data_IF_488568344047
#
_entry.id   IF_488568344047
#
_cell.length_a   1.000
_cell.length_b   1.000
_cell.length_c   1.000
_cell.angle_alpha   90.00
_cell.angle_beta   90.00
_cell.angle_gamma   90.00
#
_symmetry.space_group_name_H-M   'P 1'
#
loop_
_entity.id
_entity.type
_entity.pdbx_description
1 polymer ?
#
# COMPACT_ATOMS: atom_id res chain seq x y z
N UNK A 1 34.99 -7.80 -1.92
CA UNK A 1 33.92 -8.75 -2.77
C UNK A 1 32.84 -9.18 -1.70
N UNK A 2 31.34 -8.39 -1.96
CA UNK A 2 30.30 -8.29 -0.98
C UNK A 2 29.79 -9.90 -1.31
N UNK A 3 29.14 -10.47 -0.01
CA UNK A 3 28.84 -12.06 -0.05
C UNK A 3 27.35 -11.48 0.42
N UNK A 4 26.65 -12.59 -0.52
CA UNK A 4 25.07 -12.60 0.07
C UNK A 4 24.90 -14.02 0.58
N UNK A 5 23.96 -14.45 1.24
CA UNK A 5 23.10 -15.56 1.38
C UNK A 5 23.46 -15.95 0.17
N UNK A 6 23.35 -16.03 -1.06
CA UNK A 6 22.98 -16.65 -2.33
C UNK A 6 24.34 -16.17 -3.27
N UNK A 7 25.17 -16.46 -2.28
CA UNK A 7 27.05 -16.14 -3.02
C UNK A 7 27.45 -14.76 -3.13
N UNK A 8 28.66 -14.59 -3.50
CA UNK A 8 29.37 -13.55 -3.74
C UNK A 8 28.64 -12.18 -5.33
N UNK A 9 28.90 -11.70 -4.83
CA UNK A 9 27.98 -10.30 -5.94
C UNK A 9 28.98 -9.60 -6.27
N UNK A 10 29.07 -9.17 -7.32
CA UNK A 10 29.56 -7.94 -8.34
C UNK A 10 28.94 -6.81 -8.24
N UNK A 11 29.11 -5.77 -7.39
CA UNK A 11 28.37 -3.86 -7.71
C UNK A 11 27.97 -3.94 -9.75
N UNK A 12 26.94 -3.74 -9.66
CA UNK A 12 26.73 -3.21 -11.39
C UNK A 12 27.13 -2.32 -11.91
N UNK A 13 27.35 -0.94 -10.87
CA UNK A 13 28.31 -0.01 -11.51
C UNK A 13 27.64 0.92 -10.67
N UNK A 14 28.48 2.33 -10.35
CA UNK A 14 28.08 3.76 -9.68
C UNK A 14 26.89 4.35 -9.72
N UNK A 15 25.66 4.89 -9.35
CA UNK A 15 24.58 5.42 -10.28
C UNK A 15 24.66 7.14 -8.95
N UNK A 16 24.39 7.88 -9.87
CA UNK A 16 24.33 9.06 -9.38
C UNK A 16 22.87 9.37 -8.37
N UNK A 17 23.33 10.13 -6.91
CA UNK A 17 22.08 10.30 -6.25
C UNK A 17 21.65 11.50 -6.05
N UNK A 18 20.52 12.10 -5.89
CA UNK A 18 20.44 13.60 -4.98
C UNK A 18 19.92 12.74 -3.61
N UNK A 19 20.71 13.83 -2.47
CA UNK A 19 21.30 13.76 -1.37
C UNK A 19 19.99 15.28 -0.94
N UNK A 20 18.67 14.83 -0.14
CA UNK A 20 17.72 15.85 0.55
C UNK A 20 17.73 15.69 1.83
N UNK A 21 18.09 16.88 2.20
CA UNK A 21 18.47 17.44 3.88
C UNK A 21 16.80 16.89 4.09
N UNK A 22 16.35 15.89 4.88
CA UNK A 22 15.10 15.83 4.96
C UNK A 22 15.24 14.62 6.55
N UNK A 23 14.33 14.71 7.66
CA UNK A 23 14.89 13.89 8.72
C UNK A 23 13.92 12.49 8.41
N UNK A 24 14.13 12.14 7.27
CA UNK A 24 13.71 10.80 7.08
C UNK A 24 14.79 9.46 6.68
N UNK A 25 15.12 8.30 7.70
CA UNK A 25 15.87 7.44 7.15
C UNK A 25 15.66 6.66 5.45
N UNK A 26 14.91 7.43 4.96
CA UNK A 26 14.32 6.94 3.78
C UNK A 26 15.10 7.47 2.30
N UNK A 27 15.68 5.93 1.32
CA UNK A 27 15.62 6.11 0.40
C UNK A 27 14.59 6.02 -0.79
N UNK A 28 14.67 6.90 -2.00
CA UNK A 28 13.94 6.88 -2.88
C UNK A 28 14.45 6.36 -3.90
N UNK A 29 13.78 6.07 -4.90
CA UNK A 29 14.63 5.04 -6.65
C UNK A 29 13.29 5.63 -7.37
N UNK A 30 14.19 6.39 -8.43
CA UNK A 30 13.55 7.75 -9.70
C UNK A 30 13.49 6.32 -10.78
N UNK A 31 12.27 7.05 -11.39
CA UNK A 31 11.59 5.47 -12.45
C UNK A 31 12.81 5.17 -13.36
N UNK A 32 13.80 5.92 -13.75
CA UNK A 32 14.82 5.78 -14.91
C UNK A 32 15.76 4.38 -13.93
N UNK A 33 16.18 4.39 -12.85
CA UNK A 33 16.88 3.44 -12.24
C UNK A 33 16.16 2.25 -11.83
N UNK A 34 14.52 2.51 -11.58
CA UNK A 34 13.52 1.20 -11.33
C UNK A 34 13.59 0.35 -12.51
N UNK A 35 13.49 1.16 -13.91
CA UNK A 35 13.78 0.22 -14.86
C UNK A 35 14.97 -0.17 -14.96
N UNK A 36 16.30 0.32 -14.95
CA UNK A 36 17.15 -0.17 -15.13
C UNK A 36 17.57 -1.38 -14.13
N UNK A 37 16.72 -1.39 -12.58
CA UNK A 37 16.90 -3.08 -12.16
C UNK A 37 16.53 -3.67 -12.55
N UNK A 38 15.17 -3.57 -13.74
CA UNK A 38 13.70 -4.70 -14.31
C UNK A 38 12.88 -4.06 -13.17
N UNK A 39 12.73 -3.40 -12.24
CA UNK A 39 11.38 -2.99 -11.14
C UNK A 39 10.44 -2.19 -12.09
N UNK A 40 9.52 -2.96 -12.54
CA UNK A 40 8.20 -2.23 -13.03
C UNK A 40 6.90 -2.47 -12.23
N UNK A 41 6.48 -1.44 -11.32
CA UNK A 41 5.55 -1.64 -9.75
C UNK A 41 4.52 -1.29 -10.40
N UNK A 42 4.19 -1.25 -11.63
CA UNK A 42 2.53 -1.86 -12.09
C UNK A 42 2.55 -2.96 -11.91
N UNK A 43 3.29 -3.73 -12.95
CA UNK A 43 3.51 -5.61 -12.80
C UNK A 43 3.35 -6.20 -11.53
N UNK A 44 3.98 -5.16 -10.44
CA UNK A 44 3.87 -5.63 -9.54
C UNK A 44 2.33 -5.65 -8.60
N UNK A 45 1.86 -4.17 -9.06
CA UNK A 45 0.90 -3.96 -8.34
C UNK A 45 -0.69 -4.57 -9.15
N UNK A 46 -0.64 -5.17 -10.12
CA UNK A 46 -1.32 -6.45 -10.82
C UNK A 46 -1.23 -7.29 -10.32
N UNK A 47 -0.32 -8.28 -9.85
CA UNK A 47 0.45 -9.06 -9.46
C UNK A 47 -0.42 -9.54 -7.95
N UNK A 48 -0.31 -8.20 -7.18
CA UNK A 48 -0.95 -8.36 -6.06
C UNK A 48 -2.32 -8.22 -6.13
N UNK A 49 -2.72 -7.59 -7.02
CA UNK A 49 -4.41 -7.40 -7.02
C UNK A 49 -4.94 -8.79 -7.83
N UNK A 50 -4.14 -9.10 -8.73
CA UNK A 50 -4.35 -10.50 -8.93
C UNK A 50 -4.48 -11.66 -8.12
N UNK A 51 -3.83 -11.94 -7.23
CA UNK A 51 -3.51 -12.81 -5.94
C UNK A 51 -5.26 -13.03 -5.48
N UNK A 52 -5.77 -13.94 -5.67
CA UNK A 52 -7.09 -14.65 -5.81
C UNK A 52 -6.58 -15.45 -4.11
N UNK A 53 -7.82 -15.15 -3.52
CA UNK A 53 -7.71 -15.55 -1.81
C UNK A 53 -7.40 -17.76 -2.07
N UNK A 54 -7.53 -18.28 -2.56
CA UNK A 54 -7.12 -19.21 -3.08
C UNK A 54 -5.88 -19.74 -3.04
N UNK A 55 -4.90 -18.80 -3.39
CA UNK A 55 -3.30 -19.08 -4.13
C UNK A 55 -2.50 -18.90 -2.42
N UNK A 56 -2.83 -19.59 -1.21
CA UNK A 56 -1.93 -19.42 -0.42
C UNK A 56 -1.05 -20.59 -1.24
N UNK A 57 0.33 -19.90 -1.97
CA UNK A 57 1.51 -20.26 -2.40
C UNK A 57 2.32 -20.18 -1.10
N UNK A 58 1.53 -21.89 -0.26
CA UNK A 58 1.97 -22.30 0.93
C UNK A 58 3.84 -21.63 1.51
N UNK A 59 3.57 -21.00 2.55
CA UNK A 59 4.53 -21.19 3.32
C UNK A 59 4.44 -22.86 4.06
N UNK A 60 5.59 -23.42 3.11
CA UNK A 60 5.19 -24.97 4.13
C UNK A 60 5.38 -25.61 5.60
N UNK A 61 4.93 -24.75 5.90
CA UNK A 61 5.38 -24.19 7.63
C UNK A 61 3.48 -24.34 7.64
N UNK A 62 2.96 -25.35 7.75
CA UNK A 62 1.40 -25.78 8.08
C UNK A 62 1.26 -24.78 9.90
N UNK A 63 0.93 -23.57 9.55
CA UNK A 63 0.55 -23.28 10.92
C UNK A 63 -0.79 -23.04 10.84
N UNK A 64 -1.44 -24.14 11.68
CA UNK A 64 -3.25 -24.52 11.44
C UNK A 64 -4.02 -22.97 12.11
N UNK A 65 -4.29 -22.05 11.26
CA UNK A 65 -5.49 -21.53 11.31
C UNK A 65 -6.74 -21.53 11.21
N UNK A 66 -7.24 -22.13 12.10
CA UNK A 66 -8.91 -22.07 12.20
C UNK A 66 -9.74 -21.01 11.82
N UNK A 67 -9.89 -20.42 10.48
CA UNK A 67 -10.36 -19.34 10.39
C UNK A 67 -11.64 -19.98 9.54
N UNK A 68 -12.72 -18.80 10.25
CA UNK A 68 -14.13 -19.56 9.69
C UNK A 68 -14.35 -18.61 8.11
N UNK A 69 -14.93 -19.53 7.06
CA UNK A 69 -15.62 -18.90 6.06
C UNK A 69 -16.43 -17.66 6.18
N UNK A 70 -15.61 -17.07 5.33
CA UNK A 70 -16.28 -15.13 5.10
C UNK A 70 -17.09 -15.54 4.07
N UNK A 71 -18.78 -15.36 4.80
CA UNK A 71 -19.79 -15.54 3.50
C UNK A 71 -19.37 -14.43 2.96
N UNK A 72 -18.96 -14.76 1.40
CA UNK A 72 -18.96 -13.76 0.09
C UNK A 72 -20.70 -13.25 -0.40
N UNK A 73 -21.29 -12.60 0.44
CA UNK A 73 -22.86 -11.91 0.21
C UNK A 73 -22.26 -10.93 -0.99
N UNK A 74 -22.25 -11.64 -2.30
CA UNK A 74 -21.64 -10.39 -3.23
C UNK A 74 -22.99 -9.59 -3.50
N UNK A 75 -22.97 -8.83 -2.70
CA UNK A 75 -22.92 -7.13 -3.39
C UNK A 75 -22.49 -6.27 -2.68
N UNK A 76 -21.38 -5.39 -3.04
CA UNK A 76 -20.04 -4.37 -1.92
C UNK A 76 -21.23 -3.61 -1.84
N UNK A 77 -20.84 -2.63 -0.87
CA UNK A 77 -21.45 -1.36 -0.86
C UNK A 77 -21.87 -0.45 -2.25
N UNK A 78 -23.02 0.13 -2.03
CA UNK A 78 -23.45 0.95 -3.13
C UNK A 78 -22.52 2.40 -3.00
N UNK A 79 -22.35 2.60 -4.21
CA UNK A 79 -21.87 4.48 -3.94
C UNK A 79 -22.87 4.91 -2.72
N UNK A 80 -23.61 5.33 -2.56
CA UNK A 80 -24.64 5.68 -1.82
C UNK A 80 -24.55 5.26 -0.28
N UNK A 81 -24.23 4.39 0.10
CA UNK A 81 -23.74 3.66 1.15
C UNK A 81 -22.03 3.70 1.66
N UNK A 82 -21.64 3.96 0.33
CA UNK A 82 -19.78 4.64 0.82
C UNK A 82 -20.05 5.84 1.48
N UNK A 83 -21.17 6.94 0.76
CA UNK A 83 -20.84 8.12 0.62
C UNK A 83 -21.76 8.39 2.00
N UNK A 84 -22.68 7.46 2.47
CA UNK A 84 -23.28 7.90 3.86
C UNK A 84 -22.21 7.31 5.25
N UNK A 85 -21.64 6.87 4.68
CA UNK A 85 -20.36 5.68 6.20
C UNK A 85 -19.60 7.08 6.27
N UNK A 86 -18.61 7.54 4.51
CA UNK A 86 -17.68 9.24 5.00
C UNK A 86 -18.32 9.72 5.61
N UNK A 87 -19.78 10.34 5.55
CA UNK A 87 -20.51 11.35 6.15
C UNK A 87 -20.60 11.40 7.51
N UNK A 88 -20.97 10.51 7.91
CA UNK A 88 -20.68 9.57 9.44
C UNK A 88 -19.90 9.43 9.80
N UNK A 89 -18.77 9.37 9.35
CA UNK A 89 -17.17 9.71 9.54
C UNK A 89 -16.66 10.89 9.97
N UNK A 90 -17.18 11.69 9.32
CA UNK A 90 -16.86 13.27 9.22
C UNK A 90 -17.65 13.56 10.82
N UNK A 91 -18.89 13.48 11.16
CA UNK A 91 -19.83 13.63 11.99
C UNK A 91 -18.87 13.64 13.16
N UNK A 92 -18.73 12.44 13.28
CA UNK A 92 -18.10 11.74 14.58
C UNK A 92 -16.73 11.70 14.67
N UNK A 93 -15.67 12.42 13.66
CA UNK A 93 -14.10 12.91 13.97
C UNK A 93 -14.80 14.51 14.20
N UNK A 94 -15.91 15.16 14.07
CA UNK A 94 -15.56 16.80 14.81
C UNK A 94 -16.35 16.42 15.89
N UNK A 95 -17.26 15.54 16.37
CA UNK A 95 -17.80 14.93 18.27
C UNK A 95 -16.83 14.64 18.77
N UNK A 96 -15.64 14.35 18.46
CA UNK A 96 -13.86 13.79 19.03
C UNK A 96 -13.14 14.96 18.84
N UNK A 97 -13.88 16.16 18.47
CA UNK A 97 -12.61 17.48 18.96
C UNK A 97 -11.73 17.89 17.28
N UNK A 98 -12.05 17.42 16.52
CA UNK A 98 -11.19 17.98 15.47
C UNK A 98 -11.90 19.95 14.55
N UNK A 99 -10.87 20.32 14.62
CA UNK A 99 -11.12 21.87 14.06
C UNK A 99 -12.33 22.08 13.57
N UNK A 100 -13.22 23.21 13.54
CA UNK A 100 -14.49 23.25 12.92
C UNK A 100 -14.28 24.01 11.90
N UNK A 101 -12.94 24.65 11.92
CA UNK A 101 -12.36 25.57 10.48
C UNK A 101 -12.06 24.67 9.78
N UNK A 102 -11.76 23.49 9.56
CA UNK A 102 -10.30 22.29 9.08
C UNK A 102 -12.01 21.48 8.57
N UNK A 103 -13.13 21.76 8.54
CA UNK A 103 -14.28 20.65 8.34
C UNK A 103 -14.60 20.60 7.13
N UNK A 104 -14.79 21.96 6.26
CA UNK A 104 -15.00 22.10 5.15
C UNK A 104 -13.55 21.89 3.84
N UNK A 105 -12.19 21.94 4.51
CA UNK A 105 -11.35 21.54 3.99
C UNK A 105 -11.60 19.77 3.76
N UNK A 106 -12.03 18.97 4.92
CA UNK A 106 -12.08 17.97 4.79
C UNK A 106 -13.27 17.61 4.11
N UNK A 107 -14.61 17.90 3.88
CA UNK A 107 -15.52 18.13 3.04
C UNK A 107 -15.18 17.90 1.55
N UNK A 108 -14.18 18.93 1.25
CA UNK A 108 -13.69 19.02 -0.11
C UNK A 108 -12.71 17.90 -0.59
N UNK A 109 -12.15 17.22 0.20
CA UNK A 109 -10.91 16.25 0.04
C UNK A 109 -11.90 15.25 -0.13
N UNK A 110 -12.96 14.95 0.81
CA UNK A 110 -14.12 13.32 1.04
C UNK A 110 -15.04 13.93 -0.21
N UNK A 111 -15.63 14.90 -1.67
CA UNK A 111 -16.10 15.05 -2.15
C UNK A 111 -15.71 15.60 -3.47
N UNK A 112 -14.54 16.01 -3.62
CA UNK A 112 -14.10 16.55 -4.85
C UNK A 112 -13.38 15.35 -5.35
#
# INVERSE_FOLDING_TARGET
MIHTAAGPVKPMGAVEVLIVDVDDDEFSIGNGLQALLGIDVNRQFEQLAARDDGETSGDPIDLEADEPPVTTSSTGPSDTDIFAAVVRLIERVVENGFPLDKVEQLRIIVHG
#
